data_IF_387281274487
#
_entry.id   IF_387281274487
#
_cell.length_a   1.000
_cell.length_b   1.000
_cell.length_c   1.000
_cell.angle_alpha   90.00
_cell.angle_beta   90.00
_cell.angle_gamma   90.00
#
_symmetry.space_group_name_H-M   'P 1'
#
loop_
_entity.id
_entity.type
_entity.pdbx_description
1 polymer ?
#
# COMPACT_ATOMS: atom_id res chain seq x y z
N UNK A 1 41.24 -44.62 14.27
CA UNK A 1 40.28 -43.97 12.69
C UNK A 1 40.65 -42.53 12.89
N UNK A 2 41.56 -42.53 12.11
CA UNK A 2 41.40 -41.60 10.21
C UNK A 2 41.03 -39.47 10.79
N UNK A 3 42.30 -39.41 10.36
CA UNK A 3 42.61 -38.79 9.55
C UNK A 3 41.39 -38.12 8.46
N UNK A 4 41.57 -36.36 8.04
CA UNK A 4 42.93 -36.17 7.51
C UNK A 4 42.02 -34.99 7.71
N UNK A 5 43.80 -33.61 7.49
CA UNK A 5 43.13 -31.88 6.77
C UNK A 5 43.07 -32.18 5.35
N UNK A 6 42.93 -31.05 5.11
CA UNK A 6 43.96 -29.93 4.06
C UNK A 6 43.08 -30.21 2.61
N UNK A 7 42.46 -29.15 2.01
CA UNK A 7 43.10 -27.62 0.77
C UNK A 7 42.58 -28.45 -0.32
N UNK A 8 41.68 -27.77 -1.57
CA UNK A 8 42.16 -27.48 -2.69
C UNK A 8 41.67 -26.26 -3.78
N UNK A 9 42.57 -25.47 -3.81
CA UNK A 9 42.03 -24.11 -4.48
C UNK A 9 41.84 -25.35 -6.38
N UNK A 10 41.12 -23.98 -6.86
CA UNK A 10 41.02 -24.17 -8.50
C UNK A 10 41.59 -22.78 -9.02
N UNK A 11 42.59 -22.70 -9.11
CA UNK A 11 43.02 -21.21 -10.04
C UNK A 11 42.86 -21.69 -11.58
N UNK A 12 42.50 -20.78 -12.21
CA UNK A 12 42.15 -20.59 -13.71
C UNK A 12 43.46 -19.69 -14.05
N UNK A 13 44.67 -19.94 -13.95
CA UNK A 13 45.74 -19.19 -15.15
C UNK A 13 45.59 -19.42 -16.53
N UNK A 14 45.42 -18.54 -17.13
CA UNK A 14 45.60 -18.17 -18.31
C UNK A 14 46.48 -17.42 -18.47
N UNK A 15 47.74 -17.81 -19.15
CA UNK A 15 48.70 -16.49 -19.09
C UNK A 15 48.56 -15.60 -20.34
N UNK A 16 49.16 -14.46 -20.38
CA UNK A 16 50.01 -13.71 -21.66
C UNK A 16 51.14 -13.34 -21.55
N UNK A 17 52.00 -13.33 -20.64
CA UNK A 17 53.35 -12.35 -21.14
C UNK A 17 53.48 -11.98 -22.58
N UNK A 18 52.83 -10.58 -22.39
CA UNK A 18 53.87 -9.26 -23.61
C UNK A 18 54.27 -8.38 -22.57
N UNK A 19 55.38 -8.59 -22.41
CA UNK A 19 56.45 -7.27 -21.83
C UNK A 19 56.31 -6.30 -23.20
N UNK A 20 55.75 -5.04 -22.58
CA UNK A 20 56.37 -3.52 -23.70
C UNK A 20 56.67 -2.75 -22.69
N UNK A 21 57.99 -2.41 -22.75
CA UNK A 21 58.30 -1.03 -22.17
C UNK A 21 57.83 0.29 -21.55
N UNK A 22 57.88 1.03 -21.05
CA UNK A 22 57.70 2.48 -21.06
C UNK A 22 56.86 3.43 -21.40
N UNK A 23 56.12 3.97 -20.66
CA UNK A 23 55.48 5.36 -20.84
C UNK A 23 54.28 5.91 -20.42
N UNK A 24 54.28 6.60 -19.75
CA UNK A 24 53.00 7.60 -19.61
C UNK A 24 51.72 7.12 -18.08
N UNK A 25 52.33 8.04 -17.34
CA UNK A 25 51.55 7.56 -15.62
C UNK A 25 50.17 7.31 -16.08
N UNK A 26 49.42 5.76 -15.96
CA UNK A 26 48.35 6.02 -15.24
C UNK A 26 48.19 5.43 -14.59
N UNK A 27 47.49 6.55 -13.52
CA UNK A 27 46.43 6.47 -12.56
C UNK A 27 46.41 4.93 -12.38
N UNK A 28 46.56 4.38 -10.97
CA UNK A 28 45.96 3.39 -10.71
C UNK A 28 44.36 3.71 -10.50
N UNK A 29 43.39 2.60 -11.23
CA UNK A 29 42.20 2.82 -11.48
C UNK A 29 42.05 2.57 -9.52
N UNK A 30 41.48 3.31 -9.33
CA UNK A 30 40.72 3.12 -7.93
C UNK A 30 39.96 1.84 -7.72
N UNK A 31 40.71 1.21 -6.91
CA UNK A 31 39.67 0.09 -6.34
C UNK A 31 38.22 0.15 -6.34
N UNK A 32 37.74 0.13 -7.34
CA UNK A 32 36.04 -0.15 -7.27
C UNK A 32 35.43 -1.00 -6.30
N UNK A 33 34.84 -0.26 -4.93
CA UNK A 33 34.36 -0.64 -4.50
C UNK A 33 32.66 -1.00 -4.92
N UNK A 34 32.79 -2.43 -5.20
CA UNK A 34 31.36 -3.04 -5.39
C UNK A 34 30.71 -2.88 -4.26
N UNK A 35 29.89 -1.92 -4.41
CA UNK A 35 28.92 -1.81 -3.60
C UNK A 35 27.88 -3.09 -3.41
N UNK A 36 27.83 -3.94 -2.86
CA UNK A 36 27.30 -5.22 -2.66
C UNK A 36 25.84 -4.43 -2.57
N UNK A 37 24.72 -4.75 -3.38
CA UNK A 37 23.24 -4.46 -2.91
C UNK A 37 23.04 -5.16 -1.43
N UNK A 38 22.06 -4.42 -0.91
CA UNK A 38 22.08 -4.84 -0.12
C UNK A 38 20.56 -6.53 -0.54
N UNK A 39 20.40 -7.72 0.50
CA UNK A 39 19.77 -9.25 -0.02
C UNK A 39 18.65 -8.44 0.00
N UNK A 40 17.39 -8.76 -0.64
CA UNK A 40 16.00 -8.46 -1.03
C UNK A 40 15.75 -9.53 0.14
N UNK A 41 14.79 -9.00 0.21
CA UNK A 41 13.93 -9.59 1.29
C UNK A 41 13.26 -10.79 0.21
N UNK A 42 13.12 -12.40 0.97
CA UNK A 42 12.53 -13.41 -0.39
C UNK A 42 11.36 -13.14 -0.79
N UNK A 43 10.18 -12.25 0.48
CA UNK A 43 9.15 -12.55 0.05
C UNK A 43 8.73 -11.44 -1.31
N UNK A 44 9.73 -10.66 -1.64
CA UNK A 44 9.79 -9.87 -2.86
C UNK A 44 10.77 -10.15 -4.17
N UNK A 45 11.19 -11.20 -3.67
CA UNK A 45 12.67 -11.52 -4.48
C UNK A 45 11.94 -12.10 -6.14
N UNK A 46 10.81 -12.60 -6.13
CA UNK A 46 10.05 -13.04 -7.35
C UNK A 46 8.83 -12.49 -7.14
N UNK A 47 7.78 -12.80 -8.34
CA UNK A 47 5.95 -12.46 -8.52
C UNK A 47 5.27 -13.03 -7.90
N UNK A 48 5.95 -13.93 -7.93
CA UNK A 48 4.45 -15.28 -7.08
C UNK A 48 5.16 -15.01 -5.39
N UNK A 49 6.15 -15.05 -5.30
CA UNK A 49 6.43 -14.84 -3.76
C UNK A 49 5.64 -13.64 -3.16
N UNK A 50 5.93 -12.81 -4.27
CA UNK A 50 5.28 -11.16 -3.56
C UNK A 50 3.68 -11.34 -4.07
N UNK A 51 2.94 -12.33 -5.22
CA UNK A 51 1.24 -12.20 -4.61
C UNK A 51 1.24 -13.58 -3.30
N UNK A 52 2.14 -14.47 -2.97
CA UNK A 52 1.94 -15.26 -2.12
C UNK A 52 1.87 -14.04 -0.46
N UNK A 53 2.79 -13.15 -0.50
CA UNK A 53 2.40 -12.27 0.64
C UNK A 53 1.43 -11.60 0.49
N UNK A 54 1.06 -11.03 -0.87
CA UNK A 54 0.09 -10.19 -0.54
C UNK A 54 -1.09 -10.45 -0.61
N UNK A 55 -1.48 -12.08 -1.01
CA UNK A 55 -2.80 -12.69 -0.11
C UNK A 55 -2.60 -13.19 1.48
N UNK A 56 -1.27 -13.03 2.09
CA UNK A 56 -1.09 -12.98 3.70
C UNK A 56 -1.97 -11.31 4.31
N UNK A 57 -1.19 -10.41 3.31
CA UNK A 57 -1.71 -9.29 3.67
C UNK A 57 -3.61 -8.50 3.36
N UNK A 58 -3.43 -9.43 1.90
CA UNK A 58 -5.06 -9.42 1.56
C UNK A 58 -5.81 -10.05 2.91
N UNK A 59 -5.98 -10.51 3.77
CA UNK A 59 -6.37 -11.64 4.91
C UNK A 59 -6.52 -10.86 6.12
N UNK A 60 -5.60 -9.62 6.24
CA UNK A 60 -4.89 -9.06 7.42
C UNK A 60 -6.38 -7.94 7.34
N UNK A 61 -6.85 -7.79 8.42
CA UNK A 61 -8.12 -6.55 8.64
C UNK A 61 -7.90 -5.26 8.92
N UNK A 62 -6.59 -5.23 8.91
CA UNK A 62 -5.67 -3.64 9.57
C UNK A 62 -4.72 -4.03 8.89
N UNK A 63 -3.88 -3.39 7.99
CA UNK A 63 -2.75 -3.30 7.07
C UNK A 63 -2.56 -2.49 5.95
N UNK A 64 -3.57 -1.16 6.09
CA UNK A 64 -3.46 -0.82 4.39
C UNK A 64 -1.88 0.10 4.56
N UNK A 65 -1.14 0.95 6.07
CA UNK A 65 0.09 1.67 5.48
C UNK A 65 1.05 0.58 4.87
N UNK A 66 0.79 -1.00 5.36
CA UNK A 66 1.42 -2.41 4.33
C UNK A 66 1.28 -2.48 2.93
N UNK A 67 0.36 -2.27 2.84
CA UNK A 67 -0.14 -2.34 1.32
C UNK A 67 0.46 -0.95 0.57
N UNK A 68 0.14 0.39 1.62
CA UNK A 68 1.19 1.76 0.46
C UNK A 68 2.42 1.58 0.66
N UNK A 69 3.39 0.78 1.09
CA UNK A 69 4.51 0.32 1.93
C UNK A 69 4.96 -0.76 0.72
N UNK A 70 4.35 -1.30 0.07
CA UNK A 70 4.04 -2.61 -1.36
C UNK A 70 3.76 -1.60 -2.50
N UNK A 71 3.91 -0.13 -2.76
CA UNK A 71 3.18 0.18 -4.41
C UNK A 71 4.39 0.80 -4.33
N UNK A 72 4.67 1.41 -5.61
CA UNK A 72 5.67 1.85 -6.38
C UNK A 72 5.26 2.48 -7.40
N UNK A 73 5.16 3.89 -7.61
CA UNK A 73 4.49 4.62 -8.35
C UNK A 73 5.44 5.20 -9.51
N UNK A 74 5.79 5.34 -10.79
CA UNK A 74 6.38 4.99 -11.87
C UNK A 74 6.41 6.00 -12.68
N UNK A 75 5.41 6.74 -12.21
CA UNK A 75 5.23 8.27 -12.49
C UNK A 75 5.42 9.25 -11.41
N UNK A 76 5.50 10.86 -11.79
CA UNK A 76 5.19 11.71 -10.49
C UNK A 76 3.88 11.37 -9.83
N UNK A 77 2.58 11.37 -11.07
CA UNK A 77 1.40 11.84 -11.00
C UNK A 77 1.13 10.70 -9.50
N UNK A 78 1.34 9.19 -9.71
CA UNK A 78 1.61 8.12 -9.40
C UNK A 78 1.84 8.06 -7.85
N UNK A 79 3.40 8.47 -8.21
CA UNK A 79 3.73 8.88 -6.83
C UNK A 79 3.28 9.81 -6.15
N UNK A 80 2.59 10.80 -6.25
CA UNK A 80 1.95 11.88 -5.68
C UNK A 80 0.22 11.42 -5.17
N UNK A 81 -0.38 10.39 -6.01
CA UNK A 81 -1.37 9.77 -5.48
C UNK A 81 -0.72 8.56 -4.15
N UNK A 82 0.04 7.91 -4.65
CA UNK A 82 0.34 7.36 -3.48
C UNK A 82 0.58 8.10 -2.13
N UNK A 83 1.29 8.87 -2.38
CA UNK A 83 1.76 9.67 -1.19
C UNK A 83 0.90 10.00 -0.29
N UNK A 84 -0.56 10.69 -1.44
CA UNK A 84 -1.29 11.25 -0.69
C UNK A 84 -2.80 9.72 -0.02
N UNK A 85 -2.04 9.25 -0.12
CA UNK A 85 -2.71 7.63 0.20
C UNK A 85 -2.48 7.69 1.82
N UNK A 86 -0.79 7.84 2.14
CA UNK A 86 -0.27 8.15 3.63
C UNK A 86 -1.45 9.07 4.01
N UNK A 87 -2.13 9.96 3.47
CA UNK A 87 -2.87 11.01 4.16
C UNK A 87 -3.76 9.93 5.42
N UNK A 88 -4.43 9.03 4.58
CA UNK A 88 -5.60 8.29 5.06
C UNK A 88 -4.98 7.22 6.27
N UNK A 89 -3.79 6.93 6.65
CA UNK A 89 -3.21 6.38 7.74
C UNK A 89 -4.30 6.52 9.24
N UNK A 90 -5.07 7.39 9.57
CA UNK A 90 -5.37 7.77 10.64
C UNK A 90 -6.71 7.11 10.78
N UNK A 91 -7.27 7.07 9.76
CA UNK A 91 -8.35 5.97 9.64
C UNK A 91 -7.82 4.08 9.98
N UNK A 92 -6.92 4.33 9.72
CA UNK A 92 -6.06 2.81 10.50
C UNK A 92 -6.10 2.40 11.86
N UNK A 93 -5.21 3.93 12.23
CA UNK A 93 -5.85 3.50 13.67
C UNK A 93 -7.29 4.01 14.69
N UNK A 94 -8.04 4.69 13.32
CA UNK A 94 -9.04 4.60 14.19
C UNK A 94 -9.70 3.24 14.21
N UNK A 95 -9.67 1.91 13.17
CA UNK A 95 -10.31 0.85 12.71
C UNK A 95 -9.07 -0.33 13.63
N UNK A 96 -8.45 -0.05 13.89
CA UNK A 96 -7.56 -0.80 14.96
C UNK A 96 -7.93 -0.31 16.16
N UNK A 97 -8.22 0.47 16.77
CA UNK A 97 -8.64 1.23 17.92
C UNK A 97 -10.14 0.51 18.28
N UNK A 98 -11.05 0.73 16.92
CA UNK A 98 -12.19 -0.41 17.52
C UNK A 98 -11.99 -1.47 17.04
N UNK A 99 -11.00 -2.17 16.75
CA UNK A 99 -11.21 -3.79 16.27
C UNK A 99 -10.70 -4.22 18.25
N UNK A 100 -9.51 -3.56 18.66
CA UNK A 100 -9.38 -4.06 19.97
C UNK A 100 -10.20 -3.60 21.09
N UNK A 101 -11.27 -2.77 20.94
CA UNK A 101 -12.24 -2.00 21.54
C UNK A 101 -13.48 -3.05 21.99
N UNK A 102 -14.38 -3.12 19.98
CA UNK A 102 -15.73 -3.91 19.86
C UNK A 102 -15.22 -4.71 19.36
N UNK A 103 -14.37 -5.10 18.97
CA UNK A 103 -13.87 -6.96 18.33
C UNK A 103 -14.05 -6.58 16.65
N UNK A 104 -13.44 -7.94 15.86
CA UNK A 104 -13.34 -7.98 14.85
C UNK A 104 -14.61 -8.00 13.74
N UNK A 105 -15.36 -8.53 14.18
CA UNK A 105 -16.97 -8.16 13.34
C UNK A 105 -17.37 -6.78 13.43
N UNK A 106 -17.18 -5.73 14.64
CA UNK A 106 -17.50 -4.59 14.14
C UNK A 106 -16.46 -3.95 13.23
N UNK A 107 -15.73 -4.26 13.19
CA UNK A 107 -14.59 -3.20 11.97
C UNK A 107 -14.73 -3.99 10.74
N UNK A 108 -15.02 -5.58 10.66
CA UNK A 108 -15.31 -6.05 9.71
C UNK A 108 -16.62 -5.37 8.79
N UNK A 109 -17.41 -4.69 9.36
CA UNK A 109 -18.91 -4.28 8.93
C UNK A 109 -18.57 -2.92 8.60
N UNK A 110 -17.74 -2.40 9.11
CA UNK A 110 -17.23 -0.90 9.16
C UNK A 110 -16.40 -1.14 8.15
N UNK A 111 -15.33 -2.04 7.73
CA UNK A 111 -14.60 -2.00 6.32
C UNK A 111 -15.05 -2.48 5.42
N UNK A 112 -16.58 -3.51 5.47
CA UNK A 112 -17.12 -3.85 4.24
C UNK A 112 -18.17 -2.37 3.84
N UNK A 113 -18.36 -1.73 4.49
CA UNK A 113 -18.70 -0.09 4.39
C UNK A 113 -18.54 0.93 3.87
N UNK A 114 -17.45 1.03 4.19
CA UNK A 114 -16.34 2.65 3.62
C UNK A 114 -15.31 1.89 2.30
N UNK A 115 -15.39 0.44 2.01
CA UNK A 115 -14.72 -0.08 0.66
C UNK A 115 -12.83 0.53 0.65
N UNK A 116 -12.66 0.77 1.75
CA UNK A 116 -11.37 1.55 2.49
C UNK A 116 -10.33 0.69 2.36
N UNK A 117 -10.46 -0.35 2.27
CA UNK A 117 -8.94 -1.43 2.19
C UNK A 117 -9.16 -2.07 0.67
N UNK A 118 -8.46 -1.55 -0.24
CA UNK A 118 -8.41 -1.68 -1.67
C UNK A 118 -8.20 -4.06 -1.83
N UNK A 119 -7.24 -4.54 -0.90
CA UNK A 119 -7.40 -5.88 -0.86
C UNK A 119 -7.73 -6.66 0.01
N UNK A 120 -8.82 -6.29 1.29
CA UNK A 120 -9.12 -7.21 2.10
C UNK A 120 -10.50 -8.21 1.64
N UNK A 121 -9.68 -9.22 2.44
CA UNK A 121 -10.58 -10.52 1.63
C UNK A 121 -10.65 -10.95 0.36
N UNK A 122 -9.51 -10.17 -0.46
CA UNK A 122 -9.34 -10.42 -1.62
C UNK A 122 -8.30 -11.91 -2.00
N UNK A 123 -8.58 -12.37 -2.75
CA UNK A 123 -7.72 -13.64 -3.26
C UNK A 123 -6.91 -12.93 -4.50
N UNK A 124 -5.54 -13.00 -4.93
CA UNK A 124 -4.71 -12.49 -5.67
C UNK A 124 -3.84 -13.87 -6.38
N UNK A 125 -3.97 -13.85 -8.00
CA UNK A 125 -3.22 -14.87 -8.44
C UNK A 125 -2.10 -14.05 -9.89
N UNK A 126 -1.40 -14.61 -9.84
CA UNK A 126 -0.76 -14.50 -11.15
C UNK A 126 -1.66 -14.76 -12.67
N UNK A 127 -1.40 -14.02 -13.45
CA UNK A 127 -2.18 -14.19 -14.88
C UNK A 127 -1.02 -14.39 -15.97
N UNK A 128 -0.73 -13.38 -15.86
CA UNK A 128 1.09 -13.68 -17.15
C UNK A 128 1.92 -13.24 -16.46
N UNK A 129 3.04 -13.10 -16.86
CA UNK A 129 4.66 -12.78 -16.05
C UNK A 129 5.27 -12.66 -17.91
N UNK A 130 6.26 -11.26 -17.89
CA UNK A 130 7.51 -11.45 -18.41
C UNK A 130 8.68 -10.68 -17.63
N UNK A 131 9.75 -10.80 -18.24
CA UNK A 131 11.00 -10.61 -17.26
C UNK A 131 10.86 -9.58 -15.87
N UNK A 132 10.23 -8.68 -16.07
CA UNK A 132 10.32 -7.64 -15.17
C UNK A 132 8.66 -6.86 -14.80
N UNK A 133 7.79 -7.29 -15.25
CA UNK A 133 6.42 -7.22 -15.02
C UNK A 133 5.63 -8.46 -14.88
N UNK A 134 4.40 -8.46 -14.38
CA UNK A 134 3.33 -9.02 -14.28
C UNK A 134 2.26 -8.69 -13.87
N UNK A 135 1.27 -9.55 -14.80
CA UNK A 135 0.04 -9.18 -14.24
C UNK A 135 -0.77 -10.31 -13.44
N UNK A 136 -1.39 -9.43 -12.20
CA UNK A 136 -2.46 -10.35 -11.82
C UNK A 136 -3.77 -9.70 -11.69
N UNK A 137 -4.79 -10.66 -11.27
CA UNK A 137 -6.02 -10.53 -10.82
C UNK A 137 -6.47 -10.41 -9.07
N UNK A 138 -7.05 -9.69 -8.27
CA UNK A 138 -7.53 -9.83 -7.31
C UNK A 138 -9.18 -10.00 -7.73
N UNK A 139 -9.56 -10.92 -6.49
CA UNK A 139 -10.76 -11.38 -6.88
C UNK A 139 -11.63 -11.00 -5.64
N UNK A 140 -12.26 -10.35 -5.57
CA UNK A 140 -12.72 -9.72 -3.94
C UNK A 140 -13.99 -10.93 -3.59
N UNK A 141 -13.94 -11.18 -2.18
CA UNK A 141 -15.54 -11.78 -1.57
C UNK A 141 -16.60 -12.06 -2.76
N UNK A 142 -17.38 -10.94 -2.80
CA UNK A 142 -17.99 -10.85 -4.13
C UNK A 142 -18.37 -11.42 -5.33
N UNK A 143 -16.78 -11.20 -5.70
CA UNK A 143 -16.53 -12.67 -7.46
C UNK A 143 -15.92 -11.28 -7.95
N UNK A 144 -15.87 -9.83 -7.71
CA UNK A 144 -15.43 -9.06 -8.73
C UNK A 144 -14.20 -8.91 -8.87
N UNK A 145 -13.60 -9.09 -9.99
CA UNK A 145 -12.54 -9.36 -10.17
C UNK A 145 -11.62 -7.75 -10.65
N UNK A 146 -10.49 -6.82 -10.37
CA UNK A 146 -9.71 -6.55 -10.58
C UNK A 146 -8.23 -6.23 -11.13
N UNK A 147 -7.87 -5.89 -11.89
CA UNK A 147 -6.37 -6.09 -12.36
C UNK A 147 -4.95 -5.42 -11.44
N UNK A 148 -4.46 -6.15 -11.20
CA UNK A 148 -2.91 -5.72 -10.30
C UNK A 148 -2.00 -5.88 -11.08
N UNK A 149 -1.54 -4.79 -11.67
CA UNK A 149 0.05 -4.44 -12.62
C UNK A 149 1.49 -4.44 -11.21
N UNK A 150 2.19 -5.63 -11.81
CA UNK A 150 3.05 -5.50 -10.89
C UNK A 150 4.81 -5.32 -11.51
N UNK A 151 5.58 -4.50 -11.09
CA UNK A 151 6.89 -4.35 -11.54
C UNK A 151 8.10 -4.75 -10.77
N UNK A 152 8.73 -5.51 -11.26
CA UNK A 152 10.45 -5.29 -10.49
C UNK A 152 11.36 -4.01 -10.86
N UNK A 153 11.88 -3.59 -9.75
CA UNK A 153 12.58 -2.04 -9.43
C UNK A 153 13.83 -2.52 -8.62
N UNK A 154 14.73 -2.41 -9.02
CA UNK A 154 15.73 -2.98 -8.12
C UNK A 154 16.29 -4.26 -7.10
N UNK A 155 15.68 -5.27 -8.26
CA UNK A 155 15.48 -6.50 -7.50
C UNK A 155 14.15 -7.21 -6.60
N UNK A 156 13.42 -6.38 -6.49
CA UNK A 156 12.18 -6.28 -5.77
C UNK A 156 10.82 -5.88 -6.65
N UNK A 157 10.19 -6.81 -6.08
CA UNK A 157 8.99 -7.05 -6.77
C UNK A 157 7.36 -6.00 -6.19
N UNK A 158 7.20 -4.85 -6.75
CA UNK A 158 6.11 -4.09 -6.40
C UNK A 158 5.06 -3.93 -6.67
N UNK A 159 3.51 -3.59 -6.41
CA UNK A 159 2.26 -3.29 -6.77
C UNK A 159 3.12 -1.71 -8.10
N UNK A 160 2.75 -2.26 -8.93
CA UNK A 160 3.14 -0.99 -10.23
C UNK A 160 1.99 0.03 -9.70
N UNK A 161 1.99 1.45 -9.88
CA UNK A 161 1.41 2.85 -10.02
C UNK A 161 0.16 2.36 -10.85
N UNK A 162 0.43 2.23 -12.17
CA UNK A 162 -0.11 1.21 -13.31
C UNK A 162 -1.41 0.32 -12.91
N UNK A 163 -1.36 0.08 -12.04
CA UNK A 163 -2.88 -0.40 -11.00
C UNK A 163 -4.08 0.57 -11.07
N UNK A 164 -3.30 1.61 -10.65
CA UNK A 164 -4.61 2.94 -10.62
C UNK A 164 -5.16 3.07 -12.10
N UNK A 165 -4.50 3.12 -13.54
CA UNK A 165 -4.69 3.67 -14.31
C UNK A 165 -5.84 2.49 -14.80
N UNK A 166 -5.82 1.35 -14.54
CA UNK A 166 -6.58 0.74 -14.69
C UNK A 166 -8.30 0.23 -13.79
N UNK A 167 -8.03 1.30 -12.66
CA UNK A 167 -9.42 1.27 -11.96
C UNK A 167 -9.70 2.89 -12.37
N UNK A 168 -11.11 2.52 -12.39
CA UNK A 168 -11.98 3.67 -12.71
C UNK A 168 -11.91 4.76 -11.90
N UNK A 169 -12.04 4.37 -10.82
CA UNK A 169 -12.45 5.27 -9.14
C UNK A 169 -11.07 5.61 -9.18
N UNK A 170 -9.39 5.15 -8.97
CA UNK A 170 -8.23 5.45 -8.76
C UNK A 170 -8.08 6.56 -9.52
N UNK A 171 -8.31 6.20 -10.89
CA UNK A 171 -8.04 7.08 -11.91
C UNK A 171 -8.59 8.66 -11.54
N UNK A 172 -9.96 8.13 -11.37
CA UNK A 172 -10.40 9.71 -11.20
C UNK A 172 -10.06 10.19 -10.16
N UNK A 173 -9.75 9.82 -8.96
CA UNK A 173 -8.56 10.54 -8.09
C UNK A 173 -7.67 10.82 -8.02
N UNK A 174 -6.73 9.91 -8.94
CA UNK A 174 -5.43 10.76 -10.08
C UNK A 174 -5.22 11.83 -10.35
N UNK A 175 -6.60 12.07 -10.87
CA UNK A 175 -6.73 13.43 -11.85
C UNK A 175 -6.97 14.87 -10.86
N UNK A 176 -7.65 14.28 -9.71
CA UNK A 176 -7.96 15.43 -8.44
C UNK A 176 -6.97 14.97 -6.96
N UNK A 177 -5.39 15.05 -7.06
CA UNK A 177 -4.92 14.58 -5.55
C UNK A 177 -5.01 15.87 -4.65
N UNK A 178 -5.81 16.98 -5.42
CA UNK A 178 -5.65 17.80 -4.06
C UNK A 178 -7.17 17.46 -3.27
N UNK A 179 -7.88 16.68 -3.77
CA UNK A 179 -9.31 16.53 -2.93
C UNK A 179 -8.37 15.38 -2.38
N UNK A 180 -7.80 14.31 -2.67
CA UNK A 180 -7.12 13.16 -1.83
C UNK A 180 -5.99 13.79 -0.28
N UNK A 181 -5.22 14.54 -0.93
CA UNK A 181 -4.89 15.65 0.27
C UNK A 181 -5.32 15.81 1.36
N UNK A 182 -6.59 17.30 0.61
CA UNK A 182 -7.98 17.26 1.77
C UNK A 182 -8.35 16.40 2.64
N UNK A 183 -8.56 15.31 1.60
CA UNK A 183 -9.38 13.86 2.78
C UNK A 183 -8.54 13.06 3.74
N UNK A 184 -7.03 13.61 3.18
CA UNK A 184 -5.87 13.19 4.39
C UNK A 184 -5.87 14.01 5.33
N UNK A 185 -6.38 15.25 4.85
CA UNK A 185 -6.05 16.53 6.15
C UNK A 185 -7.28 16.33 7.30
N UNK A 186 -8.26 15.90 6.66
CA UNK A 186 -9.40 15.91 7.55
C UNK A 186 -10.05 14.68 8.65
N UNK A 187 -9.12 13.55 7.88
CA UNK A 187 -8.76 12.00 8.32
C UNK A 187 -8.15 12.81 9.64
N UNK A 188 -6.94 13.43 9.41
CA UNK A 188 -5.60 13.72 10.56
C UNK A 188 -6.39 14.18 11.82
N UNK A 189 -6.84 15.14 11.08
CA UNK A 189 -7.97 15.96 12.42
C UNK A 189 -9.42 15.42 13.24
N UNK A 190 -9.99 14.73 12.07
CA UNK A 190 -11.35 13.94 12.81
C UNK A 190 -10.72 12.58 13.66
N UNK A 191 -9.85 11.99 12.92
CA UNK A 191 -9.54 10.03 13.70
C UNK A 191 -9.12 10.08 14.70
N UNK A 192 -7.94 10.86 15.30
CA UNK A 192 -7.43 10.83 16.55
C UNK A 192 -7.90 11.59 17.52
N UNK A 193 -8.93 12.19 18.29
CA UNK A 193 -10.12 12.74 18.96
C UNK A 193 -11.15 11.33 19.17
N UNK A 194 -11.10 10.64 18.45
CA UNK A 194 -12.22 9.41 18.02
C UNK A 194 -11.11 8.27 18.45
N UNK A 195 -10.30 7.91 18.26
CA UNK A 195 -9.30 6.78 18.45
C UNK A 195 -9.07 7.08 19.97
N UNK A 196 -9.18 8.29 20.53
CA UNK A 196 -8.86 8.22 22.01
C UNK A 196 -9.79 8.45 22.72
N UNK A 197 -11.37 9.02 22.64
CA UNK A 197 -12.13 8.27 22.91
C UNK A 197 -12.67 6.60 22.69
N UNK A 198 -12.24 5.70 22.02
CA UNK A 198 -12.46 4.29 21.89
C UNK A 198 -11.47 4.11 23.47
N UNK A 199 -10.20 4.60 23.14
CA UNK A 199 -9.21 3.77 23.68
C UNK A 199 -9.67 3.97 25.39
N UNK A 200 -9.92 5.11 25.75
CA UNK A 200 -10.66 5.28 26.79
C UNK A 200 -11.76 4.78 27.46
N UNK A 201 -12.53 4.23 26.26
CA UNK A 201 -13.35 3.31 26.95
C UNK A 201 -15.10 4.42 26.84
N UNK A 202 -14.87 5.34 26.11
CA UNK A 202 -16.19 6.56 26.22
C UNK A 202 -17.42 6.09 25.28
N UNK A 203 -16.66 5.14 24.16
CA UNK A 203 -17.92 4.79 23.53
C UNK A 203 -18.17 3.11 24.17
N UNK A 204 -19.92 3.26 23.91
CA UNK A 204 -20.08 1.57 24.44
C UNK A 204 -20.51 1.19 23.28
N UNK A 205 -20.48 1.60 21.97
CA UNK A 205 -20.82 0.82 20.67
C UNK A 205 -20.29 1.24 19.62
N UNK A 206 -20.52 0.53 18.77
CA UNK A 206 -19.60 1.08 17.18
C UNK A 206 -20.37 2.13 16.72
N UNK A 207 -21.90 1.89 16.87
CA UNK A 207 -23.28 3.24 16.20
C UNK A 207 -22.96 4.65 17.10
N UNK A 208 -22.39 4.76 18.40
CA UNK A 208 -21.84 5.75 18.80
C UNK A 208 -20.90 6.45 18.38
N UNK A 209 -19.85 6.34 18.01
CA UNK A 209 -18.68 6.20 17.55
C UNK A 209 -18.41 6.76 15.68
N UNK A 210 -19.31 6.18 15.37
CA UNK A 210 -19.65 6.31 13.66
C UNK A 210 -20.73 7.84 13.80
N UNK A 211 -21.38 7.92 14.45
CA UNK A 211 -22.20 8.65 14.36
C UNK A 211 -21.13 9.85 14.85
N UNK A 212 -20.30 10.06 16.06
CA UNK A 212 -19.32 10.91 16.22
C UNK A 212 -18.36 11.21 15.23
N UNK A 213 -17.71 10.01 14.14
CA UNK A 213 -17.66 10.29 13.13
C UNK A 213 -18.23 11.11 12.53
N UNK A 214 -19.03 11.13 12.18
CA UNK A 214 -19.81 11.12 10.82
C UNK A 214 -19.90 12.70 11.28
N UNK A 215 -20.46 12.98 12.39
CA UNK A 215 -20.67 14.65 12.89
C UNK A 215 -19.56 15.42 12.66
N UNK A 216 -18.06 14.77 12.91
CA UNK A 216 -16.61 15.29 13.29
C UNK A 216 -16.18 15.52 11.81
N UNK A 217 -16.75 14.76 10.57
CA UNK A 217 -16.46 14.88 9.22
C UNK A 217 -17.30 16.10 8.87
N UNK A 218 -18.46 16.19 9.15
CA UNK A 218 -19.27 17.15 8.71
C UNK A 218 -19.03 18.29 9.29
N UNK A 219 -18.92 18.57 10.54
CA UNK A 219 -18.13 19.50 10.92
C UNK A 219 -16.93 20.71 10.44
N UNK A 220 -15.74 19.39 9.78
CA UNK A 220 -15.08 20.06 9.10
C UNK A 220 -15.20 20.26 7.71
N UNK A 221 -16.12 20.05 6.99
CA UNK A 221 -16.68 20.35 6.04
C UNK A 221 -16.80 21.61 5.96
N UNK A 222 -18.05 21.85 6.97
CA UNK A 222 -18.73 23.09 6.84
C UNK A 222 -17.82 24.24 7.67
N UNK A 223 -16.40 23.97 7.74
CA UNK A 223 -15.80 24.63 8.35
C UNK A 223 -14.73 25.23 7.17
N UNK A 224 -14.37 23.95 6.19
CA UNK A 224 -13.71 23.99 4.96
C UNK A 224 -14.42 23.87 4.00
N UNK A 225 -14.79 24.79 3.44
CA UNK A 225 -16.08 24.64 2.11
C UNK A 225 -15.60 24.40 0.45
N UNK A 226 -14.11 24.69 0.71
CA UNK A 226 -13.23 24.38 -0.42
C UNK A 226 -13.52 22.88 -0.74
N UNK A 227 -13.35 21.78 0.57
CA UNK A 227 -13.68 20.40 0.59
C UNK A 227 -14.44 20.02 -0.05
N UNK A 228 -16.05 20.65 -0.22
CA UNK A 228 -17.22 20.36 -1.08
C UNK A 228 -16.90 21.06 -2.60
N UNK A 229 -16.06 21.70 -2.96
CA UNK A 229 -15.81 22.29 -4.45
C UNK A 229 -14.91 20.83 -4.73
N UNK A 230 -13.95 20.53 -4.40
CA UNK A 230 -13.08 19.28 -5.05
C UNK A 230 -14.02 17.88 -5.01
N UNK A 231 -15.07 17.58 -4.41
CA UNK A 231 -16.20 17.02 -4.73
C UNK A 231 -17.27 16.79 -5.96
N UNK A 232 -17.20 17.67 -6.25
CA UNK A 232 -17.98 18.30 -7.30
C UNK A 232 -18.37 17.46 -8.83
N UNK A 233 -19.04 16.09 -8.52
CA UNK A 233 -19.54 15.31 -9.64
C UNK A 233 -20.84 14.86 -8.45
N UNK A 234 -21.28 15.10 -7.55
CA UNK A 234 -22.63 15.10 -6.83
C UNK A 234 -22.46 13.57 -6.65
N UNK A 235 -21.46 13.06 -6.70
CA UNK A 235 -21.04 11.53 -5.64
C UNK A 235 -20.90 11.92 -4.52
N UNK A 236 -21.46 11.34 -3.25
CA UNK A 236 -21.15 11.59 -1.99
C UNK A 236 -19.83 11.28 -1.43
N UNK A 237 -19.47 11.83 -0.51
CA UNK A 237 -18.23 11.18 0.04
C UNK A 237 -17.88 9.56 0.20
N UNK A 238 -16.70 8.74 -0.07
CA UNK A 238 -16.92 7.33 -0.08
C UNK A 238 -17.01 6.85 1.30
N UNK A 239 -16.73 7.70 2.11
CA UNK A 239 -17.46 7.66 3.92
C UNK A 239 -18.26 7.89 4.34
N UNK A 240 -19.19 8.67 3.84
CA UNK A 240 -20.62 8.98 4.72
C UNK A 240 -21.47 7.87 4.53
N UNK A 241 -21.20 7.08 5.65
CA UNK A 241 -21.73 5.52 5.95
C UNK A 241 -23.61 6.51 5.16
N UNK A 242 -24.67 5.69 4.58
CA UNK A 242 -25.91 6.03 4.21
C UNK A 242 -26.38 6.40 5.92
N UNK A 243 -27.18 7.00 6.13
CA UNK A 243 -27.79 7.41 7.56
C UNK A 243 -28.20 6.10 7.58
N UNK A 244 -28.27 5.61 8.67
CA UNK A 244 -28.84 4.29 9.10
C UNK A 244 -30.58 4.72 9.18
N UNK A 245 -31.65 4.63 8.25
CA UNK A 245 -32.96 4.66 8.73
C UNK A 245 -33.86 5.93 8.40
N UNK A 246 -34.76 5.52 6.91
CA UNK A 246 -35.71 6.37 7.23
C UNK A 246 -36.64 5.13 7.51
N UNK A 247 -38.06 4.89 8.28
CA UNK A 247 -38.84 3.94 8.10
C UNK A 247 -40.03 4.16 7.41
N UNK A 248 -39.59 2.40 6.21
CA UNK A 248 -40.59 2.93 5.56
C UNK A 248 -42.36 3.11 5.67
N UNK A 249 -42.60 4.51 5.10
CA UNK A 249 -43.70 5.28 5.06
C UNK A 249 -45.06 4.55 3.58
N UNK A 250 -45.73 3.92 4.22
CA UNK A 250 -46.91 3.52 3.51
C UNK A 250 -46.72 1.96 2.10
#
# INVERSE_FOLDING_TARGET
MSTSRVIIAVAVTAALGLSFLSGCGAKEPDPVVIQQRPPVDPRFATAEAFVDHLNVVANELVNVNGIQELMYGETPDQRRFIEALGGLTPMLDLFAAARDHFGEDAVREMAEQQAAMPLFGTTIRLVAQNDRRADAVSTAPDGQESTLKLVEIDDRWWISGYTFDHDPDARKMMDNPAALEQMGDMMRQVCPPIVNNIRAGRYSTVERMQNELGMSIMAYIMAHPEVMEGMNDGEAPPFGGRPAGGPGGR
#
